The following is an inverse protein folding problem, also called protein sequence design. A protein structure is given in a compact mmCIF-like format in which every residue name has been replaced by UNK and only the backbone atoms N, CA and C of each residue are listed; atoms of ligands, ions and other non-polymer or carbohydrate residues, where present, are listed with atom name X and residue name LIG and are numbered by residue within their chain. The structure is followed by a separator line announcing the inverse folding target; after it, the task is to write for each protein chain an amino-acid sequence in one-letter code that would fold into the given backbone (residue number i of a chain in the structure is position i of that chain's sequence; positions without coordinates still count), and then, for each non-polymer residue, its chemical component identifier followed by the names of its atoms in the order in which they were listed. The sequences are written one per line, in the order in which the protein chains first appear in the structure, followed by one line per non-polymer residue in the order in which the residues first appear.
data_IF_003312155343
#
_entry.id   IF_003312155343
#
_cell.length_a   1.000
_cell.length_b   1.000
_cell.length_c   1.000
_cell.angle_alpha   90.00
_cell.angle_beta   90.00
_cell.angle_gamma   90.00
#
_symmetry.space_group_name_H-M   'P 1'
#
loop_
_entity.id
_entity.type
_entity.pdbx_description
1 polymer ?
#
# COMPACT_ATOMS: atom_id res chain seq x y z
N UNK A 1 30.15 32.07 32.41
CA UNK A 1 29.85 32.79 31.21
C UNK A 1 28.61 32.03 31.15
N UNK A 2 27.62 32.53 30.63
CA UNK A 2 26.06 32.45 30.71
C UNK A 2 25.54 31.19 30.07
N UNK A 3 24.38 30.56 30.02
CA UNK A 3 23.61 29.40 29.62
C UNK A 3 23.03 29.95 28.21
N UNK A 4 22.58 29.45 27.27
CA UNK A 4 21.89 29.79 26.45
C UNK A 4 21.04 28.88 25.86
N UNK A 5 19.48 28.96 26.11
CA UNK A 5 18.84 27.95 25.92
C UNK A 5 17.71 28.31 24.44
N UNK A 6 17.53 27.28 23.75
CA UNK A 6 16.36 27.13 22.71
C UNK A 6 16.14 28.08 22.05
N UNK A 7 16.36 27.76 20.77
CA UNK A 7 15.39 28.19 19.60
C UNK A 7 16.25 27.76 18.53
N UNK A 8 16.01 27.09 17.34
CA UNK A 8 14.93 26.85 16.02
C UNK A 8 14.79 25.61 15.64
N UNK A 9 14.02 24.49 16.03
CA UNK A 9 14.13 23.51 14.68
C UNK A 9 12.49 23.98 13.62
N UNK A 10 12.54 24.41 12.91
CA UNK A 10 11.29 24.50 12.40
C UNK A 10 12.01 23.67 10.41
N UNK A 11 11.94 22.48 10.84
CA UNK A 11 12.00 22.04 9.58
C UNK A 11 11.01 21.21 9.48
N UNK A 12 9.81 21.70 9.00
CA UNK A 12 8.67 20.98 8.34
C UNK A 12 9.25 20.76 7.29
N UNK A 13 9.85 19.66 6.94
CA UNK A 13 10.51 18.67 5.86
C UNK A 13 9.54 18.73 4.12
N UNK A 14 9.81 19.93 3.42
CA UNK A 14 9.26 19.85 2.85
C UNK A 14 9.46 18.76 1.75
N UNK A 15 10.02 17.83 1.99
CA UNK A 15 11.10 17.02 1.25
C UNK A 15 9.81 15.87 0.53
N UNK A 16 9.77 15.72 -0.81
CA UNK A 16 9.22 14.15 -1.37
C UNK A 16 9.64 13.11 -0.52
N UNK A 17 9.05 12.39 0.40
CA UNK A 17 9.14 11.58 1.35
C UNK A 17 9.60 10.31 0.37
N UNK A 18 10.70 9.71 0.01
CA UNK A 18 10.61 8.48 -1.02
C UNK A 18 11.72 7.55 -0.90
N UNK A 19 11.69 6.36 -0.66
CA UNK A 19 12.37 5.42 -0.01
C UNK A 19 12.73 4.40 -1.08
N UNK A 20 13.65 3.77 -1.08
CA UNK A 20 14.30 2.58 -1.98
C UNK A 20 13.61 1.26 -1.46
N UNK A 21 12.50 1.01 -2.57
CA UNK A 21 12.63 -0.76 -2.22
C UNK A 21 12.97 -1.89 -2.87
N UNK A 22 14.60 -2.31 -2.06
CA UNK A 22 15.32 -3.42 -2.60
C UNK A 22 15.06 -4.19 -3.16
N UNK A 23 14.17 -5.19 -2.56
CA UNK A 23 13.64 -6.72 -3.24
C UNK A 23 13.09 -6.11 -4.39
N UNK A 24 12.59 -5.24 -4.99
CA UNK A 24 12.19 -4.91 -6.33
C UNK A 24 12.86 -3.72 -7.32
N UNK A 25 14.06 -3.91 -6.89
CA UNK A 25 15.30 -2.42 -7.42
C UNK A 25 14.55 -1.23 -8.01
N UNK A 26 13.27 -0.62 -6.89
CA UNK A 26 12.29 0.33 -7.09
C UNK A 26 12.49 1.79 -6.05
N UNK A 27 11.52 2.43 -6.15
CA UNK A 27 11.34 3.82 -5.35
C UNK A 27 9.50 3.59 -4.59
N UNK A 28 9.42 4.28 -3.44
CA UNK A 28 8.49 3.84 -2.89
C UNK A 28 7.20 4.63 -3.55
N UNK A 29 7.53 5.50 -4.12
CA UNK A 29 6.66 6.20 -5.19
C UNK A 29 6.41 6.04 -6.89
N UNK A 30 6.88 4.78 -7.31
CA UNK A 30 6.95 4.30 -8.54
C UNK A 30 5.63 3.35 -8.35
N UNK A 31 4.38 4.52 -8.45
CA UNK A 31 2.98 3.70 -8.62
C UNK A 31 3.01 3.14 -10.10
N UNK A 32 3.67 2.97 -10.91
CA UNK A 32 3.25 2.30 -12.12
C UNK A 32 3.90 0.88 -11.54
N UNK A 33 5.08 0.59 -11.27
CA UNK A 33 5.49 -0.51 -10.44
C UNK A 33 4.81 -1.19 -9.73
N UNK A 34 4.59 -0.67 -8.87
CA UNK A 34 3.66 -1.16 -7.26
C UNK A 34 2.17 -1.32 -8.41
N UNK A 35 1.70 -0.61 -9.04
CA UNK A 35 0.05 -0.81 -10.12
C UNK A 35 0.63 -2.63 -11.10
N UNK A 36 1.58 -2.61 -11.43
CA UNK A 36 1.61 -3.61 -12.21
C UNK A 36 1.93 -5.08 -11.77
N UNK A 37 2.85 -4.81 -10.62
CA UNK A 37 2.29 -6.21 -9.54
C UNK A 37 1.55 -6.39 -8.65
N UNK A 38 1.15 -5.21 -8.16
CA UNK A 38 -0.32 -5.60 -7.25
C UNK A 38 -1.25 -6.34 -8.41
N UNK A 39 -1.57 -6.18 -9.31
CA UNK A 39 -2.36 -6.89 -10.69
C UNK A 39 -2.01 -8.22 -10.78
N UNK A 40 -0.78 -7.86 -11.17
CA UNK A 40 0.01 -9.48 -11.31
C UNK A 40 -0.51 -10.64 -9.85
N UNK A 41 0.05 -9.88 -8.48
CA UNK A 41 -0.54 -11.11 -7.36
C UNK A 41 -1.81 -11.24 -7.18
N UNK A 42 -2.94 -9.74 -7.58
CA UNK A 42 -4.40 -10.08 -7.73
C UNK A 42 -4.73 -11.48 -8.40
N UNK A 43 -4.15 -11.21 -10.01
CA UNK A 43 -4.64 -12.05 -10.82
C UNK A 43 -3.93 -14.07 -10.17
N UNK A 44 -3.00 -13.89 -9.60
CA UNK A 44 -2.74 -15.04 -9.16
C UNK A 44 -3.48 -15.48 -8.24
N UNK A 45 -3.86 -14.85 -7.33
CA UNK A 45 -5.14 -14.93 -6.11
C UNK A 45 -6.52 -15.05 -6.14
N UNK A 46 -6.57 -14.91 -8.14
CA UNK A 46 -8.10 -14.95 -8.42
C UNK A 46 -8.97 -13.68 -7.62
N UNK A 47 -8.36 -12.57 -7.16
CA UNK A 47 -9.45 -11.53 -6.51
C UNK A 47 -9.96 -10.85 -8.27
N UNK A 48 -10.97 -10.53 -7.68
CA UNK A 48 -11.99 -9.38 -8.53
C UNK A 48 -11.78 -8.11 -8.04
N UNK A 49 -11.21 -7.46 -9.42
CA UNK A 49 -11.55 -6.11 -9.00
C UNK A 49 -12.48 -5.06 -9.23
N UNK A 50 -12.90 -4.17 -8.43
CA UNK A 50 -14.41 -3.40 -8.31
C UNK A 50 -13.56 -1.57 -8.38
N UNK A 51 -13.17 -1.59 -9.42
CA UNK A 51 -12.85 0.12 -9.62
C UNK A 51 -14.38 1.14 -8.93
N UNK A 52 -13.94 1.47 -7.82
CA UNK A 52 -15.16 2.19 -6.83
C UNK A 52 -14.71 3.92 -7.54
N UNK A 53 -13.33 4.55 -8.01
CA UNK A 53 -13.45 5.51 -8.63
C UNK A 53 -12.74 5.41 -9.56
N UNK A 54 -12.48 6.78 -10.13
CA UNK A 54 -11.57 6.52 -11.80
C UNK A 54 -11.89 8.48 -11.73
N UNK A 55 -10.72 8.93 -11.29
CA UNK A 55 -10.72 10.31 -11.41
C UNK A 55 -9.71 10.72 -12.21
N UNK A 56 -9.12 11.80 -12.56
CA UNK A 56 -7.94 12.28 -13.81
C UNK A 56 -6.75 12.23 -12.17
N UNK A 57 -6.62 12.13 -11.04
CA UNK A 57 -5.69 12.18 -9.92
C UNK A 57 -5.32 10.30 -9.63
N UNK A 58 -6.21 9.58 -10.07
CA UNK A 58 -5.88 8.00 -9.94
C UNK A 58 -7.39 7.49 -9.79
N UNK A 59 -6.99 6.20 -10.19
CA UNK A 59 -7.80 5.04 -9.79
C UNK A 59 -7.69 4.48 -8.71
N UNK A 60 -9.46 4.17 -7.64
CA UNK A 60 -9.37 3.47 -6.59
C UNK A 60 -9.97 2.54 -6.83
N UNK A 61 -8.99 1.28 -6.65
CA UNK A 61 -9.70 -0.26 -6.76
C UNK A 61 -10.02 -1.11 -5.54
N UNK A 62 -11.05 -1.47 -5.11
CA UNK A 62 -11.27 -2.74 -4.26
C UNK A 62 -10.82 -3.72 -4.79
N UNK A 63 -9.85 -5.09 -4.43
CA UNK A 63 -9.83 -6.06 -4.52
C UNK A 63 -10.51 -7.12 -3.69
N UNK A 64 -11.55 -7.94 -4.22
CA UNK A 64 -12.04 -9.47 -3.08
C UNK A 64 -11.81 -10.51 -3.83
N UNK A 65 -12.30 -11.41 -2.56
CA UNK A 65 -11.86 -13.31 -2.69
C UNK A 65 -12.81 -13.73 -3.49
N UNK A 66 -13.35 -13.98 -4.17
CA UNK A 66 -14.49 -15.09 -4.52
C UNK A 66 -15.55 -15.84 -3.96
N UNK A 67 -15.23 -16.15 -2.81
CA UNK A 67 -15.61 -16.77 -2.11
C UNK A 67 -16.45 -16.15 -0.90
N UNK A 68 -17.27 -14.91 -0.84
CA UNK A 68 -17.98 -14.37 0.18
C UNK A 68 -19.32 -15.14 1.02
N UNK A 69 -18.99 -16.23 1.52
CA UNK A 69 -19.99 -17.10 1.71
C UNK A 69 -20.34 -16.72 3.66
N UNK A 70 -22.13 -16.40 3.74
CA UNK A 70 -22.03 -15.45 4.74
C UNK A 70 -21.79 -16.35 6.37
N UNK A 71 -21.18 -17.76 5.96
CA UNK A 71 -20.61 -18.33 7.05
C UNK A 71 -19.01 -18.04 7.62
N UNK A 72 -18.18 -17.06 6.66
CA UNK A 72 -16.93 -16.74 6.73
C UNK A 72 -16.96 -15.55 7.37
N UNK A 73 -15.58 -14.96 7.93
CA UNK A 73 -15.85 -13.30 8.31
C UNK A 73 -15.07 -12.48 7.62
N UNK A 74 -15.98 -11.48 7.24
CA UNK A 74 -15.46 -10.39 6.03
C UNK A 74 -14.22 -9.07 6.91
N UNK A 75 -12.95 -9.43 6.20
CA UNK A 75 -12.16 -8.62 6.56
C UNK A 75 -11.90 -7.62 5.47
N UNK A 76 -11.82 -6.09 5.73
CA UNK A 76 -11.30 -5.45 5.00
C UNK A 76 -9.61 -4.44 5.38
N UNK A 77 -8.76 -4.96 4.42
CA UNK A 77 -7.27 -4.13 4.66
C UNK A 77 -7.60 -3.01 3.61
N UNK A 78 -6.82 -1.46 4.31
CA UNK A 78 -6.78 -0.68 3.21
C UNK A 78 -5.62 0.20 3.95
N UNK A 79 -4.85 0.53 2.62
CA UNK A 79 -3.74 1.20 2.84
C UNK A 79 -3.63 2.72 1.31
N UNK A 80 -2.21 3.33 1.68
CA UNK A 80 -2.34 4.37 1.33
C UNK A 80 -3.48 5.65 0.98
N UNK A 81 -4.14 5.90 2.23
CA UNK A 81 -4.84 6.74 2.39
C UNK A 81 -3.67 8.92 2.39
N UNK A 82 -2.58 8.23 2.64
CA UNK A 82 -1.78 9.32 2.93
C UNK A 82 -0.23 8.82 2.23
N UNK A 83 0.16 9.66 0.79
CA UNK A 83 0.96 9.70 -0.16
C UNK A 83 2.43 9.26 0.25
N UNK A 84 2.75 10.04 1.73
CA UNK A 84 3.95 9.59 2.39
C UNK A 84 4.30 8.63 3.05
N UNK A 85 2.73 8.21 2.90
CA UNK A 85 2.96 6.59 3.88
C UNK A 85 2.73 5.41 3.21
N UNK A 86 4.27 5.26 2.51
CA UNK A 86 3.65 4.23 1.21
C UNK A 86 4.02 2.98 1.60
N UNK A 87 4.81 2.20 2.86
CA UNK A 87 5.06 1.31 3.25
C UNK A 87 4.19 0.22 3.71
N UNK A 88 2.53 0.80 3.70
CA UNK A 88 1.49 0.48 3.97
C UNK A 88 1.05 -0.05 2.63
N UNK A 89 1.17 -0.02 1.93
CA UNK A 89 0.63 -0.08 0.07
C UNK A 89 1.57 -1.13 -0.18
N UNK A 90 3.06 -1.07 0.28
CA UNK A 90 4.27 -2.15 -0.15
C UNK A 90 4.41 -3.79 0.24
N UNK A 91 3.68 -2.86 1.73
CA UNK A 91 3.80 -4.08 2.68
C UNK A 91 2.20 -5.19 2.11
N UNK A 92 1.21 -4.56 1.75
CA UNK A 92 -0.06 -5.34 1.47
C UNK A 92 0.83 -6.17 -0.29
N UNK A 93 1.20 -5.47 -0.74
CA UNK A 93 1.88 -6.37 -2.12
C UNK A 93 2.76 -7.44 -1.30
N UNK A 94 3.81 -7.31 -0.76
CA UNK A 94 4.76 -8.41 0.21
C UNK A 94 3.75 -9.28 0.45
N UNK A 95 2.26 -9.02 1.47
CA UNK A 95 1.47 -9.75 2.38
C UNK A 95 1.00 -10.55 0.38
N UNK A 96 0.74 -10.28 -0.56
CA UNK A 96 0.00 -10.93 -1.55
C UNK A 96 1.36 -12.09 -1.90
N UNK A 97 2.68 -11.31 -1.78
CA UNK A 97 3.81 -12.25 -2.53
C UNK A 97 4.03 -13.56 -1.77
N UNK A 98 3.65 -13.44 -0.67
CA UNK A 98 4.19 -14.66 0.53
C UNK A 98 3.26 -15.00 1.13
N UNK A 99 1.67 -15.04 0.83
CA UNK A 99 0.77 -15.32 1.18
C UNK A 99 1.00 -16.95 1.08
N UNK A 100 0.49 -17.93 2.44
CA UNK A 100 -0.13 -18.93 2.07
C UNK A 100 -1.60 -19.17 1.91
N UNK A 101 -2.72 -20.09 0.41
CA UNK A 101 -3.26 -20.18 0.67
C UNK A 101 -4.70 -20.15 2.00
N UNK A 102 -3.86 -20.33 3.09
CA UNK A 102 -4.29 -20.46 4.79
C UNK A 102 -4.38 -18.56 5.18
N UNK A 103 -4.04 -18.05 4.68
CA UNK A 103 -3.91 -16.67 5.33
C UNK A 103 -5.28 -15.87 4.53
N UNK A 104 -5.64 -16.00 3.32
CA UNK A 104 -6.46 -15.13 3.30
C UNK A 104 -8.03 -15.75 3.57
N UNK A 105 -8.46 -17.07 3.16
CA UNK A 105 -9.81 -17.53 3.91
C UNK A 105 -9.37 -18.53 4.43
N UNK A 106 -9.90 -18.42 5.95
CA UNK A 106 -10.48 -19.46 6.93
C UNK A 106 -11.43 -18.99 8.04
#
# INVERSE_FOLDING_TARGET
MIKQSRSDIPRRESGRHVWPVKEDDTQSNDIDFYKTAFREQSRRWGLSEIILSNTGDGEISLYQSVNQGADVPHVLIAAGFHGEEPAGCWGMLDFLREGSLNCLIT
#
